data_IF_227967844071
#
_entry.id   IF_227967844071
#
_cell.length_a   1.000
_cell.length_b   1.000
_cell.length_c   1.000
_cell.angle_alpha   90.00
_cell.angle_beta   90.00
_cell.angle_gamma   90.00
#
_symmetry.space_group_name_H-M   'P 1'
#
loop_
_entity.id
_entity.type
_entity.pdbx_description
1 polymer ?
#
# COMPACT_ATOMS: atom_id res chain seq x y z
N UNK A 1 10.66 18.49 5.04
CA UNK A 1 10.95 17.38 4.47
C UNK A 1 9.61 16.78 3.78
N UNK A 2 9.86 16.12 2.31
CA UNK A 2 8.46 15.84 1.88
C UNK A 2 8.20 14.72 2.93
N UNK A 3 7.09 14.08 2.42
CA UNK A 3 6.19 13.04 3.30
C UNK A 3 5.90 12.32 1.56
N UNK A 4 6.68 11.04 1.39
CA UNK A 4 6.65 10.40 0.11
C UNK A 4 5.67 9.72 0.00
N UNK A 5 4.78 9.96 1.12
CA UNK A 5 3.57 9.28 1.11
C UNK A 5 2.36 10.20 0.64
N UNK A 6 2.43 11.33 0.52
CA UNK A 6 1.63 12.29 0.07
C UNK A 6 0.77 11.72 -1.61
N UNK A 7 1.31 11.26 -2.11
CA UNK A 7 0.66 10.25 -3.16
C UNK A 7 -0.26 9.40 -2.73
N UNK A 8 -0.31 9.21 -1.85
CA UNK A 8 -1.32 8.24 -1.30
C UNK A 8 -2.80 9.00 -0.81
N UNK A 9 -3.70 8.29 -0.68
CA UNK A 9 -4.91 8.99 -0.11
C UNK A 9 -4.95 9.06 1.30
N UNK A 10 -5.15 10.25 2.03
CA UNK A 10 -5.18 11.01 3.18
C UNK A 10 -5.63 9.41 3.89
N UNK A 11 -6.98 8.42 3.70
CA UNK A 11 -6.83 7.45 5.26
C UNK A 11 -5.27 6.68 4.74
N UNK A 12 -4.84 6.13 3.67
CA UNK A 12 -3.68 5.05 2.95
C UNK A 12 -2.65 5.74 3.82
N UNK A 13 -2.19 7.05 3.53
CA UNK A 13 -1.01 8.10 4.54
C UNK A 13 -1.43 7.42 5.50
N UNK A 14 -2.11 8.05 6.60
CA UNK A 14 -2.47 7.71 7.49
C UNK A 14 -2.20 6.62 8.16
N UNK A 15 -2.96 5.39 7.40
CA UNK A 15 -2.52 4.04 8.36
C UNK A 15 -0.99 3.53 7.52
N UNK A 16 -0.12 4.09 6.97
CA UNK A 16 0.87 3.65 7.15
C UNK A 16 2.12 4.42 7.81
N UNK A 17 1.34 5.36 8.42
CA UNK A 17 2.59 6.21 9.36
C UNK A 17 2.11 5.25 11.05
N UNK A 18 0.58 5.11 10.94
CA UNK A 18 0.47 4.25 12.27
C UNK A 18 1.35 3.11 12.37
N UNK A 19 1.55 2.35 11.24
CA UNK A 19 2.55 1.22 11.31
C UNK A 19 3.60 1.09 11.17
N UNK A 20 4.21 2.55 11.19
CA UNK A 20 5.99 3.31 10.94
C UNK A 20 6.65 3.01 9.87
N UNK A 21 5.26 2.97 9.18
CA UNK A 21 5.91 3.71 7.64
C UNK A 21 5.98 4.83 7.15
N UNK A 22 7.10 5.63 6.67
CA UNK A 22 6.92 6.84 6.75
C UNK A 22 7.66 7.61 5.31
N UNK A 23 8.24 6.71 4.65
CA UNK A 23 8.98 6.77 2.76
C UNK A 23 8.01 5.37 1.82
N UNK A 24 8.24 6.00 0.88
CA UNK A 24 7.96 4.98 -0.11
C UNK A 24 8.94 4.07 -0.50
N UNK A 25 10.30 4.31 0.07
CA UNK A 25 11.28 3.30 0.26
C UNK A 25 11.19 2.42 0.91
N UNK A 26 10.63 2.80 1.88
CA UNK A 26 10.32 1.55 2.77
C UNK A 26 9.26 0.34 2.18
N UNK A 27 8.03 1.05 1.46
CA UNK A 27 7.16 0.23 0.60
C UNK A 27 7.94 -0.71 -0.26
N UNK A 28 8.85 -0.30 -0.57
CA UNK A 28 9.15 -0.33 -2.08
C UNK A 28 10.26 -2.06 -1.41
N UNK A 29 10.81 -1.95 -0.13
CA UNK A 29 11.31 -3.14 0.46
C UNK A 29 10.53 -3.82 0.96
N UNK A 30 9.52 -3.22 0.86
CA UNK A 30 8.39 -4.71 1.34
C UNK A 30 7.65 -5.88 0.18
N UNK A 31 7.63 -6.85 0.74
CA UNK A 31 6.86 -8.37 0.00
C UNK A 31 5.38 -7.62 -0.10
N UNK A 32 4.97 -8.17 -1.61
CA UNK A 32 3.30 -8.14 -1.20
C UNK A 32 2.55 -8.43 -0.45
N UNK A 33 2.93 -9.73 0.59
CA UNK A 33 2.25 -10.26 1.59
C UNK A 33 2.62 -9.43 2.71
N UNK A 34 3.65 -8.86 3.15
CA UNK A 34 4.37 -7.67 4.20
C UNK A 34 2.99 -6.49 3.95
N UNK A 35 3.32 -6.03 3.05
CA UNK A 35 2.24 -4.95 2.44
C UNK A 35 0.43 -5.56 2.87
N UNK A 36 0.16 -6.59 2.67
CA UNK A 36 -1.09 -6.56 2.71
C UNK A 36 -1.45 -7.29 4.56
N UNK A 37 0.03 -7.25 5.23
CA UNK A 37 -0.28 -7.48 6.15
C UNK A 37 -0.56 -6.35 7.34
N UNK A 38 -0.14 -4.79 6.71
CA UNK A 38 -0.25 -3.85 7.57
C UNK A 38 -1.53 -3.53 8.12
N UNK A 39 -1.33 -3.47 9.66
CA UNK A 39 -2.77 -2.90 10.21
C UNK A 39 -3.71 -2.03 9.36
N UNK A 40 -4.85 -2.43 9.59
CA UNK A 40 -5.79 -1.47 8.85
C UNK A 40 -6.07 -0.84 7.42
N UNK A 41 -4.72 -1.40 6.55
CA UNK A 41 -4.44 -1.20 5.22
C UNK A 41 -6.28 -1.42 4.50
N UNK A 42 -6.54 -2.55 4.28
CA UNK A 42 -7.64 -2.96 3.69
C UNK A 42 -7.27 -3.45 2.41
N UNK A 43 -8.03 -3.79 1.56
CA UNK A 43 -8.18 -4.05 0.12
C UNK A 43 -7.70 -2.71 -0.84
N UNK A 44 -8.49 -1.70 -0.42
CA UNK A 44 -8.22 -0.60 -1.54
C UNK A 44 -6.66 -0.13 -1.31
N UNK A 45 -6.49 0.08 -0.26
CA UNK A 45 -5.18 0.35 0.54
C UNK A 45 -3.69 -0.43 -0.07
N UNK A 46 -4.44 -1.60 -0.15
CA UNK A 46 -3.46 -2.89 -0.88
C UNK A 46 -3.23 -2.48 -2.13
N UNK A 47 -4.27 -2.14 -2.46
CA UNK A 47 -3.99 -2.16 -4.12
C UNK A 47 -3.60 -0.99 -4.50
N UNK A 48 -4.13 0.35 -3.93
CA UNK A 48 -3.67 1.69 -3.94
C UNK A 48 -2.12 1.41 -4.06
N UNK A 49 -1.55 1.09 -3.12
CA UNK A 49 0.00 0.86 -2.65
C UNK A 49 0.88 0.19 -3.65
N UNK A 50 0.37 -1.41 -4.82
CA UNK A 50 0.83 -2.16 -5.00
C UNK A 50 0.39 -1.09 -6.83
N UNK A 51 -0.24 -0.59 -6.77
CA UNK A 51 -0.55 0.62 -7.78
C UNK A 51 0.50 1.51 -8.34
N UNK A 52 0.93 2.42 -7.27
CA UNK A 52 1.92 3.54 -6.94
C UNK A 52 3.13 2.45 -7.26
N UNK A 53 3.78 1.43 -6.61
CA UNK A 53 4.97 0.49 -7.24
C UNK A 53 5.00 0.25 -7.96
N UNK A 54 4.27 -0.09 -9.19
CA UNK A 54 3.95 -0.35 -10.25
C UNK A 54 4.51 -2.22 -10.17
N UNK A 55 3.24 -2.85 -9.25
CA UNK A 55 3.68 -4.03 -9.12
C UNK A 55 1.99 -4.64 -9.34
N UNK A 56 1.88 -5.77 -9.78
CA UNK A 56 0.95 -6.56 -10.34
C UNK A 56 -0.41 -6.57 -9.15
N UNK A 57 -1.35 -6.88 -9.17
CA UNK A 57 -2.52 -7.30 -8.48
C UNK A 57 -2.98 -8.23 -8.91
N UNK A 58 -2.37 -9.18 -9.56
CA UNK A 58 -3.21 -10.67 -10.30
C UNK A 58 -4.79 -11.16 -9.61
N UNK A 59 -4.43 -11.53 -8.27
CA UNK A 59 -4.86 -12.45 -7.64
C UNK A 59 -6.06 -11.36 -7.15
N UNK A 60 -5.78 -10.31 -7.26
CA UNK A 60 -7.07 -9.79 -6.55
C UNK A 60 -7.73 -9.26 -7.79
N UNK A 61 -7.02 -8.88 -8.82
CA UNK A 61 -7.89 -8.74 -9.81
C UNK A 61 -9.01 -9.90 -10.15
N UNK A 62 -8.69 -10.96 -9.98
CA UNK A 62 -9.27 -12.13 -10.58
C UNK A 62 -10.73 -12.47 -9.52
N UNK A 63 -10.44 -12.08 -8.44
CA UNK A 63 -11.56 -12.02 -7.60
C UNK A 63 -12.47 -10.88 -7.64
N UNK A 64 -12.04 -10.03 -8.20
CA UNK A 64 -12.86 -8.96 -8.61
C UNK A 64 -13.85 -9.18 -10.24
N UNK A 65 -13.34 -9.82 -10.53
CA UNK A 65 -13.91 -10.12 -11.65
C UNK A 65 -15.00 -11.35 -11.31
N UNK A 66 -14.78 -11.94 -10.58
CA UNK A 66 -16.05 -12.59 -9.80
C UNK A 66 -17.03 -12.22 -9.83
#
# INVERSE_FOLDING_TARGET
MKNDLTIFRYSTMLTLTRNGISTFAELEAMSNEQIANIRGLGLRGYREILEKLGRQTDETDRADRC
#
